data_IF_641057130798
#
_entry.id   IF_641057130798
#
_cell.length_a   1.000
_cell.length_b   1.000
_cell.length_c   1.000
_cell.angle_alpha   90.00
_cell.angle_beta   90.00
_cell.angle_gamma   90.00
#
_symmetry.space_group_name_H-M   'P 1'
#
loop_
_entity.id
_entity.type
_entity.pdbx_description
1 polymer ?
#
# COMPACT_ATOMS: atom_id res chain seq x y z
N UNK A 1 4.25 11.06 2.79
CA UNK A 1 4.11 9.93 1.72
C UNK A 1 4.94 9.69 0.34
N UNK A 2 5.16 11.17 0.12
CA UNK A 2 6.10 11.11 -0.96
C UNK A 2 7.57 10.88 -0.20
N UNK A 3 7.86 11.04 0.68
CA UNK A 3 9.00 10.96 0.91
C UNK A 3 9.59 9.60 1.77
N UNK A 4 8.05 8.58 2.33
CA UNK A 4 8.56 7.19 2.29
C UNK A 4 8.70 6.58 0.98
N UNK A 5 7.99 6.57 -0.11
CA UNK A 5 8.23 6.20 -1.07
C UNK A 5 9.27 6.62 -2.01
N UNK A 6 9.73 7.17 -2.03
CA UNK A 6 11.53 7.59 -2.49
C UNK A 6 12.21 6.65 -1.97
N UNK A 7 12.55 7.12 -0.30
CA UNK A 7 13.17 5.89 0.52
C UNK A 7 13.15 4.40 0.10
N UNK A 8 11.96 3.63 -0.05
CA UNK A 8 11.67 2.80 -0.47
C UNK A 8 11.82 2.36 -1.59
N UNK A 9 11.82 3.25 -2.57
CA UNK A 9 12.46 2.65 -4.04
C UNK A 9 14.35 3.32 -3.90
N UNK A 10 14.66 4.17 -3.45
CA UNK A 10 16.12 3.52 -3.50
C UNK A 10 16.54 2.19 -2.33
N UNK A 11 15.85 1.81 -1.62
CA UNK A 11 15.94 0.48 -1.03
C UNK A 11 15.48 -0.53 -1.95
N UNK A 12 14.63 -0.51 -3.01
CA UNK A 12 14.06 -1.54 -4.00
C UNK A 12 15.19 -1.33 -5.08
N UNK A 13 16.28 -0.16 -5.67
CA UNK A 13 17.16 -0.02 -6.12
C UNK A 13 18.28 -1.39 -6.03
N UNK A 14 18.54 -0.96 -4.20
CA UNK A 14 19.86 -2.13 -3.62
C UNK A 14 19.54 -3.26 -3.65
N UNK A 15 18.01 -3.68 -3.38
CA UNK A 15 17.55 -5.13 -3.58
C UNK A 15 18.16 -5.48 -5.19
N UNK A 16 17.61 -5.04 -5.66
CA UNK A 16 17.29 -5.30 -7.19
C UNK A 16 18.95 -5.57 -7.47
N UNK A 17 19.66 -4.65 -7.64
CA UNK A 17 21.12 -4.37 -7.71
C UNK A 17 22.12 -5.47 -7.32
N UNK A 18 21.42 -5.95 -5.74
CA UNK A 18 22.38 -7.02 -4.92
C UNK A 18 22.06 -8.20 -5.71
N UNK A 19 21.22 -8.74 -6.38
CA UNK A 19 20.43 -9.66 -6.93
C UNK A 19 20.80 -9.69 -8.54
N UNK A 20 21.18 -8.62 -8.87
CA UNK A 20 21.72 -8.14 -10.34
C UNK A 20 20.77 -8.26 -11.66
N UNK A 21 19.60 -7.56 -11.18
CA UNK A 21 18.53 -7.48 -11.45
C UNK A 21 18.23 -6.26 -12.14
N UNK A 22 17.99 -6.06 -13.26
CA UNK A 22 17.85 -4.54 -14.23
C UNK A 22 16.88 -4.04 -13.92
N UNK A 23 17.14 -2.31 -13.45
CA UNK A 23 15.87 -1.17 -13.06
C UNK A 23 15.37 -0.98 -14.47
N UNK A 24 13.88 -1.38 -14.51
CA UNK A 24 13.32 -1.13 -16.05
C UNK A 24 12.38 0.27 -15.23
N UNK A 25 11.82 1.34 -16.11
CA UNK A 25 11.04 2.31 -15.58
C UNK A 25 9.41 2.04 -15.04
N UNK A 26 9.37 1.31 -15.56
CA UNK A 26 8.19 0.36 -14.59
C UNK A 26 8.55 -0.63 -13.40
N UNK A 27 9.68 -0.64 -13.06
CA UNK A 27 9.85 -1.20 -11.87
C UNK A 27 9.20 -1.27 -10.78
N UNK A 28 8.24 -2.50 -10.34
CA UNK A 28 7.46 -2.67 -9.11
C UNK A 28 8.06 -1.80 -7.78
N UNK A 29 7.43 -1.38 -6.90
CA UNK A 29 7.70 -0.48 -5.61
C UNK A 29 7.17 -1.19 -4.76
N UNK A 30 7.28 -2.67 -4.64
CA UNK A 30 7.42 -3.22 -3.17
C UNK A 30 7.31 -4.74 -3.73
N UNK A 31 8.76 -4.70 -3.40
CA UNK A 31 9.50 -6.45 -3.66
C UNK A 31 10.05 -7.04 -1.97
N UNK A 32 10.11 -8.02 -2.53
CA UNK A 32 10.91 -8.55 -0.96
C UNK A 32 12.48 -8.44 -0.90
N UNK A 33 13.08 -8.54 -0.06
CA UNK A 33 14.62 -9.12 0.14
C UNK A 33 15.07 -10.33 -1.06
N UNK A 34 13.99 -10.85 -1.71
CA UNK A 34 14.79 -12.26 -2.51
C UNK A 34 14.27 -11.07 -4.20
N UNK A 35 14.04 -9.91 -4.01
CA UNK A 35 13.87 -9.11 -5.26
C UNK A 35 12.62 -9.69 -6.17
N UNK A 36 11.66 -10.11 -5.47
CA UNK A 36 10.31 -10.54 -6.32
C UNK A 36 9.32 -9.28 -5.50
N UNK A 37 8.20 -9.84 -6.27
CA UNK A 37 6.94 -8.84 -5.93
C UNK A 37 6.56 -9.26 -4.61
N UNK A 38 6.29 -8.60 -3.76
CA UNK A 38 5.13 -8.92 -2.26
C UNK A 38 3.65 -9.30 -2.68
N UNK A 39 3.34 -10.51 -2.32
CA UNK A 39 2.06 -11.08 -2.39
C UNK A 39 1.24 -10.46 -1.73
N UNK A 40 -0.09 -10.35 -1.78
CA UNK A 40 -1.34 -9.47 -0.93
C UNK A 40 -0.84 -10.72 0.43
N UNK A 41 -0.98 -12.34 0.44
CA UNK A 41 -0.67 -12.92 1.57
C UNK A 41 -0.27 -12.08 2.79
N UNK A 42 1.28 -12.09 2.15
CA UNK A 42 2.16 -11.85 3.31
C UNK A 42 1.98 -10.61 4.02
N UNK A 43 1.25 -9.55 3.12
CA UNK A 43 1.33 -8.31 3.83
C UNK A 43 -0.01 -8.26 4.68
N UNK A 44 -1.20 -9.05 4.81
CA UNK A 44 -2.22 -9.28 5.27
C UNK A 44 -1.51 -10.10 6.66
N UNK A 45 -0.61 -11.36 6.53
CA UNK A 45 -0.20 -12.13 7.93
C UNK A 45 0.97 -11.00 8.76
N UNK A 46 1.83 -9.84 7.74
CA UNK A 46 2.35 -9.11 8.62
C UNK A 46 1.14 -8.05 9.42
N UNK A 47 0.03 -7.69 8.61
CA UNK A 47 -0.69 -7.13 9.77
C UNK A 47 -1.50 -7.60 10.40
N UNK A 48 -1.91 -8.81 10.51
CA UNK A 48 -2.49 -9.37 11.41
C UNK A 48 -1.27 -9.97 12.52
N UNK A 49 -0.09 -9.82 12.25
CA UNK A 49 1.28 -10.50 13.16
C UNK A 49 0.97 -9.09 14.49
N UNK A 50 1.19 -7.88 13.85
CA UNK A 50 1.30 -6.43 14.68
C UNK A 50 -0.10 -6.75 15.31
N UNK A 51 -1.05 -6.59 15.03
CA UNK A 51 -2.55 -6.11 15.35
C UNK A 51 -2.45 -7.39 16.44
N UNK A 52 -1.89 -8.57 16.52
CA UNK A 52 -2.05 -9.70 17.87
C UNK A 52 -1.47 -9.54 18.78
N UNK A 53 0.20 -8.92 18.37
CA UNK A 53 1.18 -8.08 19.30
C UNK A 53 0.67 -6.69 19.99
N UNK A 54 0.00 -6.06 19.49
CA UNK A 54 -0.09 -4.72 19.73
C UNK A 54 -1.73 -4.51 20.72
N UNK A 55 -2.55 -5.48 20.21
CA UNK A 55 -4.33 -5.26 20.93
C UNK A 55 -4.83 -4.46 19.92
N UNK A 56 -3.98 -3.72 19.16
CA UNK A 56 -4.99 -2.76 18.60
C UNK A 56 -5.86 -3.02 17.26
N UNK A 57 -7.24 -2.81 17.18
CA UNK A 57 -8.34 -2.85 16.82
C UNK A 57 -7.76 -3.02 15.24
N UNK A 58 -8.22 -3.35 13.88
CA UNK A 58 -8.07 -3.07 12.90
C UNK A 58 -8.87 -2.05 12.44
N UNK A 59 -8.18 -0.75 11.95
CA UNK A 59 -9.09 0.10 11.32
C UNK A 59 -8.58 0.14 9.76
N UNK A 60 -9.98 0.77 8.83
CA UNK A 60 -9.71 1.39 7.65
C UNK A 60 -9.60 2.64 7.42
N UNK A 61 -8.94 2.75 6.42
CA UNK A 61 -8.31 4.13 5.93
C UNK A 61 -10.05 4.92 5.51
N UNK A 62 -10.80 4.18 5.31
CA UNK A 62 -12.37 4.91 4.88
C UNK A 62 -12.66 5.48 6.83
N UNK A 63 -12.55 4.56 7.86
CA UNK A 63 -12.63 4.64 9.16
C UNK A 63 -12.00 6.27 9.71
N UNK A 64 -10.69 6.29 8.89
CA UNK A 64 -9.83 7.66 8.99
C UNK A 64 -10.63 8.90 9.56
N UNK A 65 -10.57 8.61 7.72
CA UNK A 65 -11.19 9.87 7.32
C UNK A 65 -13.01 10.34 7.26
N UNK A 66 -13.70 9.11 7.88
CA UNK A 66 -14.75 9.53 8.20
C UNK A 66 -14.63 10.13 9.91
N UNK A 67 -14.00 9.71 10.58
CA UNK A 67 -13.91 10.33 11.93
C UNK A 67 -13.08 11.82 11.84
N UNK A 68 -12.11 11.72 10.51
CA UNK A 68 -11.93 13.34 10.07
C UNK A 68 -12.82 14.29 10.18
N UNK A 69 -13.97 13.33 9.86
CA UNK A 69 -15.40 14.76 9.27
C UNK A 69 -15.31 14.90 7.57
N UNK A 70 -14.41 14.49 6.90
CA UNK A 70 -13.82 14.47 5.46
C UNK A 70 -15.08 14.44 4.45
N UNK A 71 -15.77 14.57 3.54
CA UNK A 71 -16.77 14.64 2.95
C UNK A 71 -16.77 13.02 2.50
N UNK A 72 -18.01 12.30 2.35
CA UNK A 72 -18.47 11.04 2.26
C UNK A 72 -17.89 10.74 0.77
N UNK A 73 -18.49 12.22 -0.49
CA UNK A 73 -18.11 11.79 -2.11
C UNK A 73 -16.73 12.18 -2.08
N UNK A 74 -16.08 12.77 -1.36
CA UNK A 74 -14.55 13.02 -1.43
C UNK A 74 -13.67 11.43 -1.19
N UNK A 75 -14.27 10.90 -0.23
CA UNK A 75 -13.58 9.76 0.38
C UNK A 75 -13.91 8.82 -0.73
N UNK A 76 -15.06 8.71 -1.14
CA UNK A 76 -15.57 7.81 -2.35
C UNK A 76 -14.97 7.81 -3.23
N UNK A 77 -14.60 9.07 -3.96
CA UNK A 77 -13.29 9.50 -5.01
C UNK A 77 -11.93 8.86 -4.72
N UNK A 78 -11.44 9.08 -3.69
CA UNK A 78 -9.98 8.76 -2.96
C UNK A 78 -10.08 7.54 -2.52
N UNK A 79 -10.97 6.80 -2.33
CA UNK A 79 -11.02 4.99 -2.28
C UNK A 79 -11.12 4.51 -3.63
N UNK A 80 -12.10 4.90 -4.79
CA UNK A 80 -11.49 4.48 -6.00
C UNK A 80 -13.29 4.07 -6.01
N UNK A 81 -13.58 4.01 -4.81
CA UNK A 81 -15.47 3.81 -4.82
C UNK A 81 -16.15 4.62 -5.68
N UNK A 82 -16.38 5.22 -6.69
CA UNK A 82 -16.79 6.13 -7.58
C UNK A 82 -18.20 4.64 -8.44
N UNK A 83 -18.81 5.16 -7.83
CA UNK A 83 -20.27 4.16 -8.52
C UNK A 83 -19.86 5.07 -10.39
N UNK A 84 -19.87 3.61 -11.20
CA UNK A 84 -19.68 4.30 -12.24
C UNK A 84 -21.63 4.37 -12.39
N UNK A 85 -22.18 5.55 -13.14
CA UNK A 85 -23.41 5.59 -13.27
C UNK A 85 -23.67 5.11 -14.29
N UNK A 86 -24.43 3.93 -13.57
CA UNK A 86 -24.84 3.28 -14.82
C UNK A 86 -26.34 4.01 -15.36
N UNK A 87 -26.42 5.08 -16.34
CA UNK A 87 -27.76 5.27 -17.34
C UNK A 87 -28.27 4.57 -17.46
N UNK A 88 -29.44 4.30 -16.58
CA UNK A 88 -30.25 3.77 -17.29
C UNK A 88 -31.06 4.66 -18.46
#
# INVERSE_FOLDING_TARGET
MMEQLKRYKIWCKEILLKHGKKIKDHSIVFISNDAEMIYHSYINDAIKRVIKKTGIKEITHATILINRNENVSAIAKRLGNTKKLSST
#
